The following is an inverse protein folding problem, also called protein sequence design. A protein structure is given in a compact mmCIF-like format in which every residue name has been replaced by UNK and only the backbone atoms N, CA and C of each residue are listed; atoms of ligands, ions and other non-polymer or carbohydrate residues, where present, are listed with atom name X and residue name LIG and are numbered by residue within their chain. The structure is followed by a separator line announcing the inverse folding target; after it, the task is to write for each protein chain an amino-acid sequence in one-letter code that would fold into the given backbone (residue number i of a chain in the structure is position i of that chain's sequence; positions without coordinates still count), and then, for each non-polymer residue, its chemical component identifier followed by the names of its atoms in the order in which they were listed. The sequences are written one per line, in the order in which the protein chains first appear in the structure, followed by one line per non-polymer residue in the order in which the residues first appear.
data_IF_910913170508
#
_entry.id   IF_910913170508
#
_cell.length_a   1.000
_cell.length_b   1.000
_cell.length_c   1.000
_cell.angle_alpha   90.00
_cell.angle_beta   90.00
_cell.angle_gamma   90.00
#
_symmetry.space_group_name_H-M   'P 1'
#
loop_
_entity.id
_entity.type
_entity.pdbx_description
1 polymer ?
#
# COMPACT_ATOMS: atom_id res chain seq x y z
N UNK A 1 -18.71 -15.11 12.97
CA UNK A 1 -17.77 -13.56 13.43
C UNK A 1 -18.80 -12.05 12.73
N UNK A 2 -18.80 -10.97 13.34
CA UNK A 2 -19.09 -9.92 13.04
C UNK A 2 -18.23 -9.57 12.12
N UNK A 3 -18.62 -8.61 11.18
CA UNK A 3 -17.13 -7.72 10.37
C UNK A 3 -16.65 -6.97 10.89
N UNK A 4 -17.49 -6.13 11.86
CA UNK A 4 -16.89 -5.66 13.18
C UNK A 4 -15.47 -6.01 14.12
N UNK A 5 -15.60 -7.17 14.38
CA UNK A 5 -14.82 -7.86 14.93
C UNK A 5 -13.74 -8.38 14.02
N UNK A 6 -14.27 -8.91 12.62
CA UNK A 6 -12.85 -9.20 11.51
C UNK A 6 -12.21 -7.88 11.49
N UNK A 7 -12.40 -7.00 11.37
CA UNK A 7 -11.88 -6.00 10.97
C UNK A 7 -10.48 -5.33 12.34
N UNK A 8 -10.65 -5.37 13.51
CA UNK A 8 -10.36 -5.35 14.53
C UNK A 8 -9.24 -6.70 14.40
N UNK A 9 -9.06 -8.23 14.28
CA UNK A 9 -8.26 -8.99 14.18
C UNK A 9 -7.60 -8.72 13.11
N UNK A 10 -8.31 -8.04 11.75
CA UNK A 10 -7.09 -7.76 10.41
C UNK A 10 -6.14 -6.60 10.79
N UNK A 11 -6.64 -5.80 11.84
CA UNK A 11 -5.91 -4.40 11.88
C UNK A 11 -4.42 -5.08 12.72
N UNK A 12 -5.10 -5.59 13.75
CA UNK A 12 -3.93 -6.18 14.89
C UNK A 12 -2.54 -6.81 13.58
N UNK A 13 -3.07 -7.65 12.56
CA UNK A 13 -2.57 -8.60 12.11
C UNK A 13 -1.78 -7.96 11.43
N UNK A 14 -2.41 -7.19 10.52
CA UNK A 14 -1.60 -5.87 9.37
C UNK A 14 -0.42 -5.16 10.25
N UNK A 15 -0.81 -4.55 11.41
CA UNK A 15 0.17 -3.96 12.54
C UNK A 15 1.30 -4.65 12.79
N UNK A 16 1.12 -5.83 13.49
CA UNK A 16 2.12 -6.97 13.58
C UNK A 16 2.94 -7.35 12.36
N UNK A 17 2.48 -7.58 10.97
CA UNK A 17 2.72 -7.52 10.01
C UNK A 17 3.90 -6.60 9.36
N UNK A 18 3.41 -5.38 9.33
CA UNK A 18 3.61 -3.96 9.56
C UNK A 18 5.28 -3.75 9.99
N UNK A 19 4.99 -4.09 11.60
CA UNK A 19 6.26 -4.13 12.60
C UNK A 19 6.99 -5.16 12.20
N UNK A 20 7.02 -6.23 11.77
CA UNK A 20 8.01 -7.91 11.20
C UNK A 20 8.58 -6.89 10.16
N UNK A 21 7.73 -6.11 8.99
CA UNK A 21 8.80 -5.86 8.21
C UNK A 21 9.37 -4.55 8.14
N UNK A 22 9.42 -4.14 9.16
CA UNK A 22 10.01 -2.56 9.81
C UNK A 22 11.77 -3.35 10.05
N UNK A 23 11.28 -4.34 11.19
CA UNK A 23 12.31 -4.37 11.90
C UNK A 23 13.34 -6.00 11.05
N UNK A 24 12.79 -6.18 9.82
CA UNK A 24 13.83 -7.18 9.00
C UNK A 24 14.08 -6.14 7.64
N UNK A 25 13.68 -4.62 7.24
CA UNK A 25 14.28 -3.84 6.73
C UNK A 25 15.57 -3.31 7.86
N UNK A 26 15.02 -2.69 9.12
CA UNK A 26 16.44 -2.45 9.34
C UNK A 26 17.30 -3.48 9.78
N UNK A 27 17.18 -4.87 10.20
CA UNK A 27 18.47 -5.67 10.11
C UNK A 27 19.26 -5.55 8.64
N UNK A 28 18.03 -5.78 7.65
CA UNK A 28 18.99 -5.78 5.78
C UNK A 28 20.10 -4.46 5.99
N UNK A 29 19.92 -3.26 6.48
CA UNK A 29 20.47 -2.06 6.65
C UNK A 29 21.94 -2.07 8.03
N UNK A 30 21.48 -2.71 8.76
CA UNK A 30 22.33 -2.88 9.86
C UNK A 30 23.49 -3.63 9.66
N UNK A 31 23.06 -5.12 9.28
CA UNK A 31 23.80 -6.38 9.22
C UNK A 31 24.60 -6.32 7.61
N UNK A 32 26.10 -6.66 7.73
CA UNK A 32 27.30 -6.51 7.02
C UNK A 32 27.55 -7.94 6.17
N UNK A 33 26.47 -8.62 6.55
CA UNK A 33 26.41 -10.20 6.21
C UNK A 33 25.81 -10.36 5.05
N UNK A 34 26.30 -10.69 3.74
CA UNK A 34 25.11 -10.60 2.90
C UNK A 34 24.15 -12.00 2.57
N UNK A 35 25.06 -13.22 3.14
CA UNK A 35 23.78 -14.21 3.25
C UNK A 35 22.38 -13.69 4.34
N UNK A 36 22.84 -13.48 5.45
CA UNK A 36 21.24 -12.87 6.12
C UNK A 36 21.25 -12.38 5.14
N UNK A 37 21.28 -10.85 4.88
CA UNK A 37 20.66 -9.94 4.02
C UNK A 37 19.55 -10.76 3.36
N UNK A 38 20.26 -11.70 2.30
CA UNK A 38 19.48 -12.20 1.56
C UNK A 38 18.40 -12.90 1.52
N UNK A 39 18.55 -13.71 3.16
CA UNK A 39 17.51 -14.57 3.95
C UNK A 39 16.23 -13.65 4.11
N UNK A 40 16.86 -12.54 4.80
CA UNK A 40 15.59 -11.22 5.19
C UNK A 40 14.57 -11.11 3.94
N UNK A 41 15.34 -10.60 2.68
CA UNK A 41 14.94 -10.07 1.37
C UNK A 41 13.61 -11.34 0.78
N UNK A 42 14.15 -12.29 0.86
CA UNK A 42 13.48 -13.37 0.36
C UNK A 42 12.18 -13.55 1.64
N UNK A 43 12.02 -13.57 2.74
CA UNK A 43 11.55 -14.02 3.60
C UNK A 43 10.43 -12.66 3.38
N UNK A 44 10.81 -11.49 3.20
CA UNK A 44 10.26 -10.14 2.93
C UNK A 44 9.50 -10.56 2.11
N UNK A 45 9.55 -10.76 0.58
CA UNK A 45 9.33 -10.88 -0.72
C UNK A 45 8.29 -12.67 -0.47
N UNK A 46 8.68 -13.36 -0.06
CA UNK A 46 8.05 -14.58 0.06
C UNK A 46 6.53 -14.82 1.02
N UNK A 47 7.06 -14.07 2.11
CA UNK A 47 6.05 -14.31 2.99
C UNK A 47 5.18 -13.22 3.98
N UNK A 48 5.82 -11.98 4.31
CA UNK A 48 5.34 -10.76 4.32
C UNK A 48 4.68 -10.42 3.48
N UNK A 49 5.23 -9.45 2.69
CA UNK A 49 4.68 -8.94 1.64
C UNK A 49 3.19 -9.34 0.82
N UNK A 50 3.86 -10.69 0.95
CA UNK A 50 1.88 -11.56 0.47
C UNK A 50 1.20 -11.61 1.10
N UNK A 51 1.48 -11.53 2.81
CA UNK A 51 0.46 -11.77 3.52
C UNK A 51 -0.22 -10.70 3.88
N UNK A 52 0.71 -9.60 3.79
CA UNK A 52 0.25 -8.02 4.09
C UNK A 52 -0.98 -7.77 2.61
N UNK A 53 -0.76 -8.23 1.39
CA UNK A 53 -1.52 -7.83 0.30
C UNK A 53 -2.64 -8.69 0.27
N UNK A 54 -2.66 -9.49 1.03
CA UNK A 54 -4.09 -10.23 1.40
C UNK A 54 -4.61 -9.49 2.87
N UNK A 55 -4.08 -9.40 3.74
CA UNK A 55 -5.04 -9.02 4.24
C UNK A 55 -5.43 -7.37 4.42
N UNK A 56 -4.78 -6.53 3.65
CA UNK A 56 -5.22 -5.25 3.60
C UNK A 56 -6.29 -5.77 2.54
N UNK A 57 -6.47 -6.09 1.51
CA UNK A 57 -7.33 -6.74 0.18
C UNK A 57 -8.66 -6.89 0.88
N UNK A 58 -8.40 -8.11 2.10
CA UNK A 58 -9.55 -8.48 2.83
C UNK A 58 -10.25 -7.26 3.97
N UNK A 59 -9.11 -6.48 4.44
CA UNK A 59 -9.52 -5.33 5.44
C UNK A 59 -10.48 -4.24 4.72
N UNK A 60 -9.98 -4.06 3.62
CA UNK A 60 -10.62 -2.90 2.54
C UNK A 60 -11.67 -3.15 1.97
N UNK A 61 -12.05 -4.87 1.69
CA UNK A 61 -13.35 -5.38 1.13
C UNK A 61 -14.66 -4.95 2.39
N UNK A 62 -14.30 -5.02 3.47
CA UNK A 62 -15.34 -5.17 4.73
C UNK A 62 -15.51 -3.95 4.89
N UNK A 63 -14.25 -3.12 5.23
CA UNK A 63 -14.17 -1.60 5.48
C UNK A 63 -15.73 -0.50 5.19
N UNK A 64 -16.41 0.29 5.82
CA UNK A 64 -17.46 1.02 6.01
C UNK A 64 -16.81 2.16 5.09
N UNK A 65 -16.97 2.66 3.89
CA UNK A 65 -16.37 3.88 3.22
C UNK A 65 -16.53 5.07 3.63
N UNK A 66 -18.31 4.90 4.08
CA UNK A 66 -18.93 5.73 4.72
C UNK A 66 -18.32 6.43 6.46
N UNK A 67 -17.64 5.20 6.71
CA UNK A 67 -16.79 6.04 8.22
C UNK A 67 -15.77 6.57 7.61
N UNK A 68 -14.99 6.94 6.28
CA UNK A 68 -13.89 7.37 5.96
C UNK A 68 -14.37 9.22 5.65
N UNK A 69 -13.64 9.26 6.44
CA UNK A 69 -13.86 11.15 6.26
C UNK A 69 -12.63 12.03 6.17
N UNK A 70 -12.68 12.59 4.98
CA UNK A 70 -11.19 13.24 4.37
C UNK A 70 -11.93 14.53 3.85
N UNK A 71 -11.51 15.68 4.41
CA UNK A 71 -11.59 16.75 3.61
C UNK A 71 -11.11 16.58 2.04
N UNK A 72 -11.90 17.80 1.79
CA UNK A 72 -11.41 18.16 -0.17
C UNK A 72 -10.06 18.30 -0.04
N UNK A 73 -9.34 19.24 1.10
CA UNK A 73 -7.91 20.01 0.72
C UNK A 73 -7.02 18.60 1.05
N UNK A 74 -7.22 18.30 1.88
CA UNK A 74 -6.49 17.32 2.52
C UNK A 74 -6.47 16.43 1.51
N UNK A 75 -7.42 15.96 1.01
CA UNK A 75 -7.49 14.44 0.31
C UNK A 75 -6.63 15.16 -1.32
N UNK A 76 -6.64 16.88 -1.60
CA UNK A 76 -6.04 17.00 -2.81
C UNK A 76 -4.53 16.67 -2.62
N UNK A 77 -3.72 17.19 -1.08
CA UNK A 77 -3.14 16.55 -1.26
C UNK A 77 -2.09 15.74 -0.65
N UNK A 78 -2.84 14.69 -0.20
CA UNK A 78 -2.85 13.31 -0.99
C UNK A 78 -2.89 12.75 -2.45
N UNK A 79 -3.55 13.19 -2.89
CA UNK A 79 -4.11 12.60 -4.37
C UNK A 79 -2.52 12.91 -4.96
N UNK A 80 -1.80 14.34 -4.95
CA UNK A 80 -0.61 14.72 -5.54
C UNK A 80 0.44 13.60 -5.65
N UNK A 81 0.11 13.61 -4.20
CA UNK A 81 1.45 12.38 -3.53
C UNK A 81 0.99 10.90 -4.41
N UNK A 82 -0.02 10.63 -4.04
CA UNK A 82 -0.41 9.22 -4.48
C UNK A 82 0.21 9.43 -6.36
N UNK A 83 -0.40 10.63 -7.45
CA UNK A 83 -0.14 10.65 -8.46
C UNK A 83 1.08 10.28 -9.40
N UNK A 84 2.04 11.15 -8.31
CA UNK A 84 3.77 11.28 -8.16
C UNK A 84 4.32 9.69 -7.84
N UNK A 85 3.62 8.74 -6.96
CA UNK A 85 4.23 7.43 -6.45
C UNK A 85 3.55 6.73 -7.77
N UNK A 86 2.65 7.04 -8.48
CA UNK A 86 2.21 6.27 -9.61
C UNK A 86 3.15 6.58 -10.97
N UNK A 87 3.16 7.29 -11.13
CA UNK A 87 4.11 8.51 -12.22
C UNK A 87 6.06 7.55 -11.80
N UNK A 88 6.47 7.50 -10.54
CA UNK A 88 7.78 7.28 -10.19
C UNK A 88 7.35 5.28 -10.72
N UNK A 89 6.38 4.79 -10.12
CA UNK A 89 6.44 3.54 -10.61
C UNK A 89 6.25 3.19 -12.33
N UNK A 90 5.80 3.22 -13.00
CA UNK A 90 5.31 3.61 -14.72
C UNK A 90 6.42 3.89 -15.24
N UNK A 91 8.02 4.65 -14.58
CA UNK A 91 8.90 5.05 -15.38
C UNK A 91 10.11 3.90 -14.97
N UNK A 92 10.08 3.15 -14.04
CA UNK A 92 10.82 1.76 -14.36
C UNK A 92 10.34 1.07 -15.47
N UNK A 93 11.48 0.43 -15.75
CA UNK A 93 10.94 -0.63 -17.21
C UNK A 93 9.71 -1.74 -16.93
N UNK A 94 8.89 -1.90 -17.05
CA UNK A 94 7.70 -2.52 -17.28
C UNK A 94 8.27 -4.19 -17.85
N UNK A 95 9.54 -4.90 -18.00
CA UNK A 95 9.71 -5.86 -18.04
C UNK A 95 9.91 -6.58 -16.81
N UNK A 96 10.51 -6.03 -15.44
CA UNK A 96 10.23 -5.80 -14.26
C UNK A 96 8.73 -6.05 -13.76
N UNK A 97 8.41 -5.65 -14.14
CA UNK A 97 6.91 -5.31 -13.23
C UNK A 97 6.12 -7.42 -13.13
N UNK A 98 5.89 -7.65 -11.90
CA UNK A 98 4.59 -8.50 -11.66
C UNK A 98 3.71 -8.17 -12.38
N UNK A 99 2.78 -9.09 -13.29
CA UNK A 99 1.73 -9.35 -13.98
C UNK A 99 0.86 -8.64 -13.58
N UNK A 100 0.46 -8.67 -12.37
CA UNK A 100 -0.49 -8.21 -11.50
C UNK A 100 -0.79 -6.63 -10.90
N UNK A 101 0.85 -5.98 -11.45
CA UNK A 101 0.78 -4.16 -10.76
C UNK A 101 0.50 -3.10 -11.79
N UNK A 102 -0.19 -4.14 -13.20
CA UNK A 102 0.03 -3.11 -14.24
C UNK A 102 -1.32 -2.71 -14.36
N UNK A 103 -2.62 -3.48 -14.00
CA UNK A 103 -3.85 -3.75 -13.96
C UNK A 103 -4.31 -2.46 -13.13
N UNK A 104 -3.59 -2.91 -11.86
CA UNK A 104 -3.55 -2.14 -10.45
C UNK A 104 -3.41 -0.32 -11.16
N UNK A 105 -1.74 -0.48 -11.33
CA UNK A 105 -1.84 0.90 -11.98
C UNK A 105 -2.77 1.85 -12.84
N UNK A 106 -3.63 0.87 -14.16
CA UNK A 106 -4.46 1.13 -15.15
C UNK A 106 -5.47 1.37 -13.98
N UNK A 107 -5.84 0.86 -13.24
CA UNK A 107 -7.25 0.87 -12.34
C UNK A 107 -7.66 2.30 -11.40
N UNK A 108 -6.09 2.36 -10.69
CA UNK A 108 -5.65 3.68 -10.06
C UNK A 108 -5.86 5.22 -10.72
N UNK A 109 -4.60 5.18 -11.92
CA UNK A 109 -5.15 6.22 -12.81
C UNK A 109 -6.22 6.45 -13.31
N UNK A 110 -7.19 5.34 -13.47
CA UNK A 110 -8.63 5.53 -13.91
C UNK A 110 -9.52 6.10 -12.93
N UNK A 111 -9.25 5.62 -11.62
CA UNK A 111 -9.73 6.69 -10.53
C UNK A 111 -9.76 7.62 -10.27
N UNK A 112 -8.48 7.90 -10.12
CA UNK A 112 -7.83 9.86 -10.28
C UNK A 112 -8.29 10.36 -10.85
N UNK A 113 -8.78 10.29 -12.71
CA UNK A 113 -8.64 10.49 -13.58
C UNK A 113 -10.27 11.05 -13.79
N UNK A 114 -10.84 10.84 -13.21
CA UNK A 114 -12.53 10.75 -13.03
C UNK A 114 -13.08 12.07 -12.74
N UNK A 115 -13.38 12.69 -13.92
CA UNK A 115 -13.64 14.28 -13.48
C UNK A 115 -15.29 14.51 -12.50
N UNK A 116 -15.22 13.82 -12.73
CA UNK A 116 -17.05 14.15 -12.36
C UNK A 116 -16.73 13.69 -10.45
N UNK A 117 -15.89 13.39 -10.10
CA UNK A 117 -15.80 13.52 -8.31
C UNK A 117 -14.62 14.09 -7.48
N UNK A 118 -15.26 14.45 -6.58
CA UNK A 118 -14.37 15.24 -5.62
C UNK A 118 -13.16 14.43 -5.35
N UNK A 119 -11.94 15.31 -4.90
CA UNK A 119 -11.29 14.86 -4.48
C UNK A 119 -11.00 14.01 -3.28
N UNK A 120 -11.63 14.06 -2.20
CA UNK A 120 -12.49 12.96 -1.22
C UNK A 120 -12.87 11.89 -1.94
N UNK A 121 -13.58 12.18 -2.66
CA UNK A 121 -14.45 11.08 -3.39
C UNK A 121 -13.70 10.06 -4.50
N UNK A 122 -12.37 10.54 -5.01
CA UNK A 122 -11.43 9.94 -5.31
C UNK A 122 -10.54 9.53 -4.74
N UNK A 123 -9.62 9.87 -3.62
CA UNK A 123 -8.83 9.09 -2.69
C UNK A 123 -9.69 8.00 -2.27
N UNK A 124 -11.04 8.53 -1.32
CA UNK A 124 -12.14 6.71 -0.74
C UNK A 124 -11.96 5.84 -2.07
N UNK A 125 -12.11 6.03 -3.22
CA UNK A 125 -12.41 4.95 -3.51
C UNK A 125 -10.91 4.41 -4.68
N UNK A 126 -9.77 4.83 -4.58
CA UNK A 126 -8.32 4.27 -5.02
C UNK A 126 -8.02 3.99 -3.40
N UNK A 127 -8.35 3.82 -2.52
CA UNK A 127 -7.88 3.20 -0.97
C UNK A 127 -7.40 2.40 -1.09
N UNK A 128 -8.42 1.40 -1.51
CA UNK A 128 -7.91 -0.55 -1.55
C UNK A 128 -6.87 -0.92 -2.68
N UNK A 129 -6.88 -0.19 -3.28
CA UNK A 129 -5.54 -0.61 -4.62
C UNK A 129 -4.62 0.30 -3.85
N UNK A 130 -3.80 0.80 -3.08
CA UNK A 130 -2.69 2.09 -3.12
C UNK A 130 -1.94 0.94 -1.83
N UNK A 131 -2.53 -0.09 -0.44
CA UNK A 131 -1.65 -1.02 -0.30
C UNK A 131 -0.93 -2.15 -0.85
N UNK A 132 -1.94 -2.83 -2.13
CA UNK A 132 -1.58 -3.48 -3.20
C UNK A 132 -0.58 -3.28 -4.13
N UNK A 133 -0.40 -1.85 -4.66
CA UNK A 133 0.54 -1.51 -5.27
C UNK A 133 2.10 -1.06 -4.46
N UNK A 134 1.58 -0.64 -2.93
CA UNK A 134 3.05 -0.09 -2.54
C UNK A 134 3.77 -1.29 -1.94
N UNK A 135 3.22 -2.97 -2.10
CA UNK A 135 3.41 -4.05 -1.61
C UNK A 135 4.44 -4.33 -2.82
N UNK A 136 3.68 -4.48 -4.19
CA UNK A 136 4.72 -4.60 -5.11
C UNK A 136 6.21 -3.82 -5.33
N UNK A 137 6.10 -2.52 -5.20
CA UNK A 137 6.81 -1.14 -5.03
C UNK A 137 8.01 -1.67 -4.22
N UNK A 138 7.74 -2.28 -2.70
CA UNK A 138 8.55 -2.79 -1.89
C UNK A 138 9.51 -4.14 -2.35
N UNK A 139 8.29 -5.49 -3.64
CA UNK A 139 9.45 -6.47 -3.68
C UNK A 139 10.52 -6.06 -4.54
N UNK A 140 9.96 -5.34 -5.71
CA UNK A 140 10.45 -4.49 -6.35
C UNK A 140 12.19 -3.83 -6.24
N UNK A 141 11.99 -3.74 -5.17
CA UNK A 141 13.36 -2.54 -4.02
C UNK A 141 13.36 -1.11 -4.61
N UNK A 142 12.54 -0.46 -5.18
CA UNK A 142 11.97 0.75 -5.20
C UNK A 142 12.20 1.63 -4.25
N UNK A 143 12.04 2.84 -4.76
CA UNK A 143 12.22 4.39 -3.56
C UNK A 143 10.73 4.37 -2.51
N UNK A 144 10.06 3.13 -2.89
CA UNK A 144 9.19 3.22 -1.36
C UNK A 144 8.32 4.81 -1.60
N UNK A 145 8.11 4.63 -2.72
CA UNK A 145 7.20 6.37 -2.55
C UNK A 145 5.85 5.89 -2.31
N UNK A 146 5.08 4.89 -3.03
CA UNK A 146 3.71 4.50 -2.60
C UNK A 146 3.38 3.94 -1.56
N UNK A 147 4.55 3.32 -0.49
CA UNK A 147 4.97 2.43 0.54
C UNK A 147 4.67 4.14 1.67
N UNK A 148 5.19 5.26 1.27
CA UNK A 148 5.45 5.92 1.95
C UNK A 148 3.89 6.95 1.97
N UNK A 149 3.64 6.94 0.89
CA UNK A 149 2.06 7.74 0.09
C UNK A 149 0.85 6.94 1.43
N UNK A 150 1.16 5.54 1.32
CA UNK A 150 0.25 4.78 1.37
C UNK A 150 0.26 4.95 3.30
N UNK A 151 1.24 5.00 3.69
CA UNK A 151 1.42 5.19 5.44
C UNK A 151 1.12 6.35 5.40
N UNK A 152 0.82 7.83 4.81
CA UNK A 152 0.19 8.78 5.33
C UNK A 152 -1.15 9.02 4.87
N UNK A 153 -1.78 8.08 4.25
CA UNK A 153 -2.87 8.30 4.06
C UNK A 153 -3.45 7.04 5.22
N UNK A 154 -2.58 6.51 5.71
CA UNK A 154 -3.30 5.28 6.74
C UNK A 154 -3.81 5.94 7.71
N UNK A 155 -2.74 6.95 8.26
CA UNK A 155 -3.18 7.77 9.17
C UNK A 155 -4.18 8.57 9.25
N UNK A 156 -4.79 9.21 8.18
CA UNK A 156 -5.76 10.18 7.49
C UNK A 156 -7.41 9.39 7.89
N UNK A 157 -7.40 7.72 7.42
CA UNK A 157 -8.26 7.42 7.52
C UNK A 157 -8.38 6.50 8.96
N UNK A 158 -7.65 5.97 9.66
CA UNK A 158 -7.26 5.08 11.05
C UNK A 158 -7.76 5.75 12.25
N UNK A 159 -8.16 6.90 12.10
CA UNK A 159 -8.06 7.71 13.42
C UNK A 159 -9.20 7.40 13.52
#
# INVERSE_FOLDING_TARGET
MSDRQRLVDLKELLDLLYEKLGEFQRDIIVNSHTPARFELKQRINREILPSIRKYEAEYWNIYPKEAIVISDEEAKTQLVHLEQAVESIERVSSSEYPSQLIPLLQDIRTKLNDLDKTASAKLKVTLPLIPAIASYELEMDTEGLMYRTWKAIQRLVRQ
#
